data_IF_787618293204
#
_entry.id   IF_787618293204
#
_cell.length_a   1.000
_cell.length_b   1.000
_cell.length_c   1.000
_cell.angle_alpha   90.00
_cell.angle_beta   90.00
_cell.angle_gamma   90.00
#
_symmetry.space_group_name_H-M   'P 1'
#
loop_
_entity.id
_entity.type
_entity.pdbx_description
1 polymer ?
#
# COMPACT_ATOMS: atom_id res chain seq x y z
N UNK A 1 1.94 -3.05 -11.63
CA UNK A 1 2.28 -2.11 -11.95
C UNK A 1 2.39 -1.01 -11.27
N UNK A 2 3.16 -0.79 -10.24
CA UNK A 2 3.32 0.13 -8.98
C UNK A 2 4.31 0.82 -9.25
N UNK A 3 5.39 0.59 -9.83
CA UNK A 3 6.56 1.03 -10.04
C UNK A 3 6.71 0.68 -11.45
N UNK A 4 6.05 0.72 -12.61
CA UNK A 4 6.23 0.34 -14.08
C UNK A 4 6.71 -0.40 -14.45
N UNK A 5 7.21 -1.68 -14.02
CA UNK A 5 7.49 -2.55 -15.04
C UNK A 5 7.36 -3.48 -15.94
N UNK A 6 6.01 -3.51 -15.61
CA UNK A 6 4.83 -4.14 -16.49
C UNK A 6 4.64 -5.00 -15.58
N UNK A 7 4.98 -5.95 -14.56
CA UNK A 7 4.59 -6.72 -13.36
C UNK A 7 3.37 -6.68 -12.95
N UNK A 8 2.94 -7.79 -12.26
CA UNK A 8 1.60 -7.37 -11.86
C UNK A 8 2.20 -7.63 -10.21
N UNK A 9 1.51 -6.27 -9.65
CA UNK A 9 2.02 -6.23 -7.53
C UNK A 9 1.21 -6.71 -7.09
N UNK A 10 0.93 -6.18 -5.60
CA UNK A 10 0.04 -6.72 -4.72
C UNK A 10 -0.23 -5.38 -3.32
N UNK A 11 -1.28 -5.19 -3.20
CA UNK A 11 -1.35 -4.31 -1.96
C UNK A 11 -2.50 -5.05 -0.74
N UNK A 12 -2.32 -4.82 0.14
CA UNK A 12 -2.80 -5.54 1.24
C UNK A 12 -3.54 -4.77 1.99
N UNK A 13 -4.24 -4.51 2.60
CA UNK A 13 -5.22 -3.34 3.08
C UNK A 13 -5.29 -4.45 4.35
N UNK A 14 -4.49 -4.03 5.62
CA UNK A 14 -4.58 -4.90 6.83
C UNK A 14 -5.00 -4.27 7.83
N UNK A 15 -6.58 -5.08 7.87
CA UNK A 15 -7.49 -4.91 9.36
C UNK A 15 -6.94 -4.67 10.94
N UNK A 16 -6.36 -6.24 11.16
CA UNK A 16 -5.95 -6.77 12.44
C UNK A 16 -5.16 -7.69 12.12
N UNK A 17 -3.79 -8.07 13.26
CA UNK A 17 -2.69 -9.32 13.21
C UNK A 17 -3.10 -9.75 14.56
N UNK A 18 -4.13 -9.79 15.23
CA UNK A 18 -4.27 -10.68 16.26
C UNK A 18 -3.93 -10.18 17.85
N UNK A 19 -3.45 -8.78 17.69
CA UNK A 19 -3.25 -8.23 18.89
C UNK A 19 -4.43 -6.93 18.89
N UNK A 20 -4.57 -6.40 20.27
CA UNK A 20 -5.32 -5.78 20.61
C UNK A 20 -4.65 -4.13 19.99
N UNK A 21 -4.01 -3.96 19.14
CA UNK A 21 -3.39 -2.81 18.77
C UNK A 21 -4.00 -2.56 17.59
N UNK A 22 -5.02 -1.12 17.17
CA UNK A 22 -5.28 -0.76 15.57
C UNK A 22 -4.01 -0.46 14.62
N UNK A 23 -2.91 -0.16 15.58
CA UNK A 23 -2.26 0.19 14.17
C UNK A 23 -1.45 -1.03 13.37
N UNK A 24 -2.17 -1.35 12.22
CA UNK A 24 -1.54 -2.74 11.77
C UNK A 24 -0.91 -1.94 10.35
N UNK A 25 0.75 -2.33 9.49
CA UNK A 25 0.88 -1.70 9.03
C UNK A 25 -0.41 -2.55 7.85
N UNK A 26 -0.16 -2.18 6.70
CA UNK A 26 -0.87 -2.31 5.47
C UNK A 26 0.55 -2.86 4.35
N UNK A 27 0.40 -3.88 3.00
CA UNK A 27 1.66 -4.29 2.54
C UNK A 27 1.63 -4.18 1.51
N UNK A 28 2.79 -3.77 0.42
CA UNK A 28 2.93 -3.62 -0.73
C UNK A 28 3.78 -4.67 -1.09
N UNK A 29 3.80 -5.47 -2.34
CA UNK A 29 4.91 -6.57 -2.76
C UNK A 29 4.74 -6.18 -3.82
N UNK A 30 5.96 -5.72 -4.84
CA UNK A 30 6.29 -5.67 -6.30
C UNK A 30 6.75 -6.65 -6.80
N UNK A 31 6.03 -7.24 -7.97
CA UNK A 31 5.98 -8.34 -8.45
C UNK A 31 7.43 -8.43 -9.36
N UNK A 32 7.74 -9.39 -9.51
CA UNK A 32 8.93 -9.75 -11.00
C UNK A 32 8.48 -10.69 -11.71
N UNK A 33 7.48 -10.61 -12.45
CA UNK A 33 6.46 -11.53 -13.28
C UNK A 33 7.08 -12.78 -13.13
N UNK A 34 7.72 -13.46 -12.51
CA UNK A 34 8.06 -15.19 -11.64
C UNK A 34 6.79 -15.54 -11.64
N UNK A 35 5.63 -15.17 -11.45
CA UNK A 35 4.32 -15.35 -10.63
C UNK A 35 4.68 -15.49 -8.96
N UNK A 36 5.86 -15.86 -8.50
CA UNK A 36 5.74 -15.43 -7.32
C UNK A 36 6.01 -14.44 -6.50
N UNK A 37 5.16 -14.59 -5.10
CA UNK A 37 5.31 -13.28 -3.73
C UNK A 37 6.85 -13.04 -3.46
N UNK A 38 7.12 -12.00 -3.08
CA UNK A 38 8.38 -12.08 -2.59
C UNK A 38 7.73 -12.55 -0.54
N UNK A 39 8.61 -13.05 0.24
CA UNK A 39 7.86 -13.03 1.55
C UNK A 39 8.08 -12.64 2.53
N UNK A 40 8.54 -11.45 2.01
CA UNK A 40 8.38 -9.78 2.63
C UNK A 40 8.03 -8.81 2.18
N UNK A 41 7.14 -7.91 2.67
CA UNK A 41 6.77 -6.84 1.92
C UNK A 41 7.69 -5.85 1.38
N UNK A 42 7.39 -5.62 0.05
CA UNK A 42 8.40 -3.98 -0.11
C UNK A 42 8.53 -3.23 0.39
N UNK A 43 7.04 -2.23 0.43
CA UNK A 43 6.68 -1.65 1.36
C UNK A 43 5.95 -2.13 2.30
N UNK A 44 6.14 -1.62 3.94
CA UNK A 44 5.44 -1.43 4.94
C UNK A 44 4.71 -0.05 4.99
N UNK A 45 3.47 0.31 4.86
CA UNK A 45 2.64 1.34 4.78
C UNK A 45 2.04 1.30 6.51
N UNK A 46 2.22 2.51 7.30
CA UNK A 46 1.48 2.71 8.87
C UNK A 46 0.32 2.80 8.19
N UNK A 47 -0.42 2.00 8.40
CA UNK A 47 -2.01 1.85 8.50
C UNK A 47 -3.09 1.85 10.01
N UNK A 48 -4.27 2.29 9.93
CA UNK A 48 -5.04 1.59 11.06
C UNK A 48 -6.35 1.04 10.86
N UNK A 49 -6.29 0.31 11.00
CA UNK A 49 -7.39 -0.93 10.67
C UNK A 49 -7.95 -0.61 9.13
N UNK A 50 -7.04 -1.08 8.59
CA UNK A 50 -7.31 -0.93 7.19
C UNK A 50 -8.63 -1.63 6.76
N UNK A 51 -9.66 -1.36 6.15
CA UNK A 51 -10.75 -1.83 5.72
C UNK A 51 -10.91 -1.83 4.35
N UNK A 52 -10.38 -1.47 3.52
CA UNK A 52 -10.28 -1.27 1.84
C UNK A 52 -9.24 -0.37 1.34
N UNK A 53 -9.26 0.06 0.04
CA UNK A 53 -8.18 0.43 -0.52
C UNK A 53 -8.42 1.05 -1.63
N UNK A 54 -8.30 2.05 -2.66
CA UNK A 54 -8.21 2.66 -3.76
C UNK A 54 -6.79 2.88 -4.38
N UNK A 55 -6.44 2.65 -5.96
CA UNK A 55 -5.07 2.80 -6.30
C UNK A 55 -5.62 3.70 -7.22
N UNK A 56 -5.05 4.65 -7.78
CA UNK A 56 -4.94 5.47 -8.74
C UNK A 56 -3.46 6.59 -8.54
N UNK A 57 -3.72 7.35 -9.96
CA UNK A 57 -2.25 8.42 -9.99
C UNK A 57 -3.17 10.16 -9.38
N UNK A 58 -2.92 10.36 -8.13
CA UNK A 58 -3.81 11.37 -7.29
C UNK A 58 -3.13 12.75 -7.70
N UNK A 59 -1.73 12.87 -8.33
CA UNK A 59 -0.82 13.94 -8.23
C UNK A 59 -0.71 14.05 -10.01
N UNK A 60 -1.19 13.68 -10.99
CA UNK A 60 -0.93 13.43 -12.13
C UNK A 60 0.21 13.57 -12.28
N UNK A 61 1.28 12.52 -12.17
CA UNK A 61 2.89 12.66 -12.58
C UNK A 61 3.60 11.34 -12.80
N UNK A 62 2.59 10.68 -13.11
CA UNK A 62 2.64 9.06 -13.90
C UNK A 62 2.79 7.87 -12.65
N UNK A 63 2.39 7.87 -11.14
CA UNK A 63 2.77 6.90 -10.46
C UNK A 63 1.85 6.24 -9.51
N UNK A 64 1.26 5.28 -9.68
CA UNK A 64 0.00 5.08 -8.89
C UNK A 64 0.43 5.23 -7.28
N UNK A 65 -0.41 6.05 -6.59
CA UNK A 65 -0.90 6.32 -5.18
C UNK A 65 -2.05 5.71 -4.37
N UNK A 66 -1.55 5.18 -3.40
CA UNK A 66 -2.54 4.36 -2.36
C UNK A 66 -3.38 5.19 -1.62
N UNK A 67 -4.55 5.18 -1.56
CA UNK A 67 -5.47 5.55 -0.13
C UNK A 67 -6.50 4.72 0.35
N UNK A 68 -6.04 4.24 1.65
CA UNK A 68 -6.44 3.31 2.70
C UNK A 68 -7.40 3.77 3.59
N UNK A 69 -8.82 3.17 3.58
CA UNK A 69 -9.86 3.55 4.32
C UNK A 69 -9.91 2.89 5.54
N UNK A 70 -9.31 3.62 6.39
CA UNK A 70 -8.74 3.11 8.06
C UNK A 70 -10.15 3.17 8.70
N UNK A 71 -10.64 2.41 9.37
CA UNK A 71 -11.44 1.89 10.36
C UNK A 71 -11.27 2.25 11.56
N UNK A 72 -10.03 2.59 12.51
CA UNK A 72 -10.00 3.31 13.42
C UNK A 72 -9.32 4.96 13.81
N UNK A 73 -8.67 5.57 13.02
CA UNK A 73 -8.75 6.81 12.73
C UNK A 73 -8.71 7.30 11.19
N UNK A 74 -8.46 8.13 11.04
CA UNK A 74 -8.34 9.07 9.40
C UNK A 74 -8.01 7.98 8.36
N UNK A 75 -8.61 8.05 6.98
CA UNK A 75 -8.20 7.43 5.94
C UNK A 75 -6.96 7.81 5.25
N UNK A 76 -5.77 6.95 5.45
CA UNK A 76 -4.15 7.16 4.83
C UNK A 76 -3.95 7.29 3.09
N UNK A 77 -3.41 8.29 3.04
CA UNK A 77 -3.05 8.77 1.99
C UNK A 77 -1.54 8.20 1.33
N UNK A 78 -0.84 7.42 0.38
CA UNK A 78 0.73 7.18 0.26
C UNK A 78 0.77 7.72 -1.05
N UNK A 79 1.43 8.82 -1.31
CA UNK A 79 2.16 9.07 -2.54
C UNK A 79 3.33 8.75 -2.95
N UNK A 80 3.16 7.58 -4.52
CA UNK A 80 4.25 7.55 -4.83
C UNK A 80 5.12 8.72 -5.35
N UNK A 81 6.17 8.24 -5.67
CA UNK A 81 7.60 8.62 -6.23
C UNK A 81 8.45 7.83 -7.23
N UNK A 82 7.65 6.57 -7.31
CA UNK A 82 8.24 5.50 -8.51
C UNK A 82 9.45 4.93 -7.87
N UNK A 83 9.58 5.25 -6.71
CA UNK A 83 10.75 4.49 -6.04
C UNK A 83 9.93 4.27 -4.30
N UNK A 84 9.39 4.52 -4.27
CA UNK A 84 8.62 4.07 -2.69
C UNK A 84 7.41 5.37 -2.60
N UNK A 85 6.48 5.32 -1.55
CA UNK A 85 5.56 5.67 -0.86
C UNK A 85 6.17 6.26 0.39
N UNK A 86 5.11 7.97 0.46
CA UNK A 86 5.30 8.61 1.01
C UNK A 86 3.76 9.15 1.84
N UNK A 87 3.28 9.18 2.97
CA UNK A 87 2.28 9.62 3.77
C UNK A 87 1.99 11.04 3.07
N UNK A 88 0.61 11.46 2.38
CA UNK A 88 0.70 12.84 2.24
C UNK A 88 0.19 13.39 3.54
N UNK A 89 0.70 14.57 3.74
CA UNK A 89 0.92 15.71 4.55
C UNK A 89 -0.03 16.70 4.39
#
# INVERSE_FOLDING_TARGET
DLDGDGDTDLVFANQQDNSQDPYVDSYVFLGDGSRSLPTEPSYRLPTSGAAGLAIADLDGKGWLDIVFACAVNSSMVYMSSGTGYDPFS
#
